data_IF_917992029357
#
_entry.id   IF_917992029357
#
_cell.length_a   1.000
_cell.length_b   1.000
_cell.length_c   1.000
_cell.angle_alpha   90.00
_cell.angle_beta   90.00
_cell.angle_gamma   90.00
#
_symmetry.space_group_name_H-M   'P 1'
#
loop_
_entity.id
_entity.type
_entity.pdbx_description
1 polymer ?
#
# COMPACT_ATOMS: atom_id res chain seq x y z
N UNK A 1 11.59 -24.22 20.31
CA UNK A 1 10.76 -23.38 19.31
C UNK A 1 10.83 -22.26 19.55
N UNK A 2 11.15 -21.44 18.56
CA UNK A 2 11.22 -20.07 18.42
C UNK A 2 9.45 -19.23 17.88
N UNK A 3 9.01 -19.20 18.89
CA UNK A 3 8.02 -18.04 18.51
C UNK A 3 8.53 -17.36 17.19
N UNK A 4 7.72 -17.34 15.72
CA UNK A 4 6.95 -16.40 14.82
C UNK A 4 6.46 -15.29 14.93
N UNK A 5 7.09 -14.36 15.94
CA UNK A 5 6.31 -13.11 15.68
C UNK A 5 5.86 -13.00 14.70
N UNK A 6 5.06 -13.15 14.18
CA UNK A 6 4.51 -11.87 13.13
C UNK A 6 4.40 -11.02 13.05
N UNK A 7 5.60 -10.33 12.76
CA UNK A 7 5.84 -8.61 13.32
C UNK A 7 4.69 -7.92 11.75
N UNK A 8 3.75 -7.42 12.22
CA UNK A 8 2.66 -6.42 11.57
C UNK A 8 4.03 -5.20 11.50
N UNK A 9 4.17 -5.02 10.53
CA UNK A 9 4.91 -3.13 9.79
C UNK A 9 3.34 -2.83 9.59
N UNK A 10 3.44 -1.48 10.04
CA UNK A 10 2.10 -0.32 9.82
C UNK A 10 3.18 0.93 9.15
N UNK A 11 2.95 0.75 7.59
CA UNK A 11 2.86 2.01 7.24
C UNK A 11 1.80 2.66 6.84
N UNK A 12 2.21 4.16 6.98
CA UNK A 12 1.67 5.24 6.32
C UNK A 12 1.65 5.25 4.53
N UNK A 13 0.73 5.64 3.60
CA UNK A 13 1.46 6.01 2.28
C UNK A 13 2.57 6.40 2.02
N UNK A 14 2.77 7.95 2.41
CA UNK A 14 3.55 8.08 2.69
C UNK A 14 5.00 7.77 3.10
N UNK A 15 5.20 7.06 3.95
CA UNK A 15 6.21 5.93 4.68
C UNK A 15 6.65 5.31 3.66
N UNK A 16 5.72 4.43 2.94
CA UNK A 16 5.28 3.29 1.96
C UNK A 16 6.28 4.34 0.98
N UNK A 17 5.84 5.35 -0.02
CA UNK A 17 6.51 6.16 -1.46
C UNK A 17 7.81 6.28 -0.87
N UNK A 18 8.66 6.88 0.46
CA UNK A 18 9.69 7.46 0.78
C UNK A 18 10.26 5.58 0.83
N UNK A 19 10.11 4.43 1.36
CA UNK A 19 11.04 3.45 1.14
C UNK A 19 11.04 2.90 -0.34
N UNK A 20 10.27 3.24 -0.84
CA UNK A 20 10.22 2.83 -2.51
C UNK A 20 11.21 3.71 -3.06
N UNK A 21 10.59 4.89 -3.16
CA UNK A 21 12.03 5.70 -3.54
C UNK A 21 13.71 5.37 -3.29
N UNK A 22 13.66 5.47 -1.52
CA UNK A 22 14.79 5.03 -1.32
C UNK A 22 16.02 3.72 -2.02
N UNK A 23 14.45 2.59 -2.18
CA UNK A 23 14.75 1.26 -2.30
C UNK A 23 15.21 1.31 -3.68
N UNK A 24 14.40 2.12 -5.16
CA UNK A 24 15.07 2.32 -6.36
C UNK A 24 16.07 3.42 -6.77
N UNK A 25 16.50 3.87 -5.66
CA UNK A 25 17.54 5.19 -5.71
C UNK A 25 17.26 6.16 -6.38
N UNK A 26 16.01 6.65 -6.10
CA UNK A 26 15.20 7.56 -7.18
C UNK A 26 15.68 9.16 -5.82
N UNK A 27 16.44 10.00 -6.37
CA UNK A 27 17.01 11.06 -5.70
C UNK A 27 16.41 12.38 -5.97
N UNK A 28 15.57 12.52 -7.43
CA UNK A 28 14.96 13.63 -7.89
C UNK A 28 13.24 13.57 -8.31
N UNK A 29 12.82 14.62 -7.66
CA UNK A 29 11.15 14.47 -8.57
C UNK A 29 10.34 14.54 -7.45
N UNK A 30 9.14 14.75 -7.37
CA UNK A 30 7.77 14.28 -6.54
C UNK A 30 7.03 13.14 -6.88
N UNK A 31 6.41 12.86 -6.18
CA UNK A 31 6.05 11.12 -6.26
C UNK A 31 4.84 10.48 -5.63
N UNK A 32 4.44 10.06 -6.09
CA UNK A 32 3.42 9.74 -5.32
C UNK A 32 2.75 8.06 -5.60
N UNK A 33 2.82 6.91 -4.63
CA UNK A 33 2.54 5.83 -4.33
C UNK A 33 1.00 5.88 -4.58
N UNK A 34 0.86 4.96 -5.34
CA UNK A 34 -0.60 4.42 -5.84
C UNK A 34 -0.73 2.95 -6.19
N UNK A 35 -1.84 2.70 -5.21
CA UNK A 35 -2.12 1.08 -4.30
C UNK A 35 -3.09 0.93 -5.73
N UNK A 36 -3.09 0.42 -6.92
CA UNK A 36 -3.80 -0.31 -7.43
C UNK A 36 -4.25 -1.84 -6.95
N UNK A 37 -5.46 -1.84 -6.05
CA UNK A 37 -5.72 -3.39 -6.01
C UNK A 37 -6.27 -3.69 -6.71
N UNK A 38 -6.67 -5.71 -7.02
CA UNK A 38 -7.19 -6.09 -7.41
C UNK A 38 -8.14 -6.77 -6.62
N UNK A 39 -9.40 -6.11 -6.79
CA UNK A 39 -10.91 -6.39 -6.32
C UNK A 39 -11.61 -7.65 -6.72
N UNK A 40 -11.18 -8.58 -6.08
CA UNK A 40 -11.78 -9.85 -6.25
C UNK A 40 -13.06 -10.08 -5.16
N UNK A 41 -14.65 -9.69 -5.82
CA UNK A 41 -15.84 -10.06 -4.93
C UNK A 41 -15.68 -11.48 -5.06
N UNK A 42 -15.65 -11.92 -3.37
CA UNK A 42 -16.24 -13.24 -3.52
C UNK A 42 -16.90 -13.16 -1.89
N UNK A 43 -18.13 -14.28 -2.31
CA UNK A 43 -19.18 -14.16 -1.38
C UNK A 43 -18.19 -15.39 -0.28
N UNK A 44 -18.12 -14.70 1.63
CA UNK A 44 -17.73 -15.33 2.14
C UNK A 44 -19.08 -15.76 3.14
N UNK A 45 -19.50 -17.39 2.94
CA UNK A 45 -21.11 -17.93 3.72
C UNK A 45 -20.25 -17.86 5.05
N UNK A 46 -20.52 -16.59 5.87
CA UNK A 46 -20.44 -17.39 7.44
C UNK A 46 -21.44 -18.12 7.46
N UNK A 47 -20.82 -19.34 8.00
CA UNK A 47 -21.68 -20.84 8.32
C UNK A 47 -22.16 -20.91 9.62
N UNK A 48 -23.06 -19.35 10.09
CA UNK A 48 -23.90 -19.16 11.67
C UNK A 48 -25.16 -19.26 10.74
N UNK A 49 -26.76 -19.48 11.56
CA UNK A 49 -27.87 -19.73 10.50
C UNK A 49 -28.23 -18.10 10.47
N UNK A 50 -27.70 -17.26 10.43
CA UNK A 50 -28.59 -15.65 11.02
C UNK A 50 -27.23 -15.00 9.78
N UNK A 51 -27.59 -15.02 8.22
CA UNK A 51 -26.88 -13.87 7.39
C UNK A 51 -25.86 -13.94 6.90
N UNK A 52 -26.40 -14.02 5.49
CA UNK A 52 -25.17 -13.91 4.71
C UNK A 52 -23.93 -12.80 4.89
N UNK A 53 -22.82 -12.45 5.33
CA UNK A 53 -22.10 -11.34 5.49
C UNK A 53 -21.41 -11.30 3.92
N UNK A 54 -21.62 -10.53 3.33
CA UNK A 54 -20.93 -10.61 2.01
C UNK A 54 -19.71 -9.95 2.87
N UNK A 55 -18.35 -10.54 2.62
CA UNK A 55 -16.98 -9.79 2.61
C UNK A 55 -16.51 -9.36 1.03
N UNK A 56 -15.80 -8.37 1.70
CA UNK A 56 -14.60 -7.74 0.36
C UNK A 56 -12.96 -8.30 0.57
N UNK A 57 -12.50 -9.14 -0.56
CA UNK A 57 -10.93 -9.42 -0.19
C UNK A 57 -10.73 -8.11 -0.93
N UNK A 58 -9.63 -7.88 -0.72
CA UNK A 58 -8.78 -6.60 -1.15
C UNK A 58 -7.10 -7.03 -1.08
N UNK A 59 -6.85 -7.93 -2.49
CA UNK A 59 -5.75 -8.08 -2.63
C UNK A 59 -4.76 -7.02 -3.45
N UNK A 60 -3.70 -6.51 -2.54
CA UNK A 60 -2.71 -5.36 -2.97
C UNK A 60 -1.78 -6.09 -3.86
N UNK A 61 -1.58 -6.26 -4.95
CA UNK A 61 -0.48 -6.89 -6.27
C UNK A 61 0.03 -5.89 -6.39
N UNK A 62 0.02 -5.08 -6.63
CA UNK A 62 1.21 -3.81 -6.90
C UNK A 62 0.76 -2.47 -6.45
N UNK A 63 2.37 -1.57 -5.60
CA UNK A 63 2.81 -0.41 -5.47
C UNK A 63 3.05 0.33 -6.73
N UNK A 64 2.79 1.18 -7.69
CA UNK A 64 3.14 2.20 -8.95
C UNK A 64 3.69 3.22 -7.91
N UNK A 65 5.01 3.69 -8.54
CA UNK A 65 5.45 5.20 -8.47
C UNK A 65 4.82 5.95 -9.52
N UNK A 66 4.05 6.86 -9.72
CA UNK A 66 3.58 8.22 -10.39
C UNK A 66 4.57 8.84 -10.15
N UNK A 67 5.04 10.19 -11.04
CA UNK A 67 6.17 11.04 -11.10
C UNK A 67 4.80 12.11 -11.23
N UNK A 68 4.71 12.68 -10.08
CA UNK A 68 3.97 14.01 -10.40
C UNK A 68 4.43 15.66 -10.18
N UNK A 69 3.65 16.76 -10.46
CA UNK A 69 4.27 18.06 -10.19
C UNK A 69 4.45 18.43 -8.59
N UNK A 70 5.24 19.59 -8.55
CA UNK A 70 6.04 19.93 -6.93
C UNK A 70 4.47 20.28 -6.12
N UNK A 71 3.30 20.82 -6.99
CA UNK A 71 2.02 21.14 -6.03
C UNK A 71 1.14 20.04 -6.20
N UNK A 72 1.54 18.82 -6.38
CA UNK A 72 0.47 17.64 -6.23
C UNK A 72 0.58 17.29 -4.46
N UNK A 73 -1.19 17.50 -3.97
CA UNK A 73 -1.10 16.86 -3.04
C UNK A 73 -0.58 15.67 -1.98
N UNK A 74 0.20 15.62 -1.14
CA UNK A 74 0.48 13.96 -0.46
C UNK A 74 1.97 13.34 -1.09
N UNK A 75 2.68 14.34 -2.87
CA UNK A 75 3.70 14.41 -3.36
C UNK A 75 4.83 13.87 -2.07
N UNK A 76 5.66 13.38 -2.21
CA UNK A 76 7.30 12.98 -1.59
C UNK A 76 7.88 13.81 -2.48
N UNK A 77 8.60 14.97 -2.48
CA UNK A 77 9.65 14.86 -3.08
C UNK A 77 11.20 14.16 -2.69
N UNK A 78 11.60 13.75 -3.51
CA UNK A 78 13.00 12.48 -3.65
C UNK A 78 13.89 12.86 -2.94
N UNK A 79 13.93 14.23 -3.47
CA UNK A 79 15.28 15.17 -3.23
C UNK A 79 15.61 15.53 -1.63
N UNK A 80 14.27 15.44 -0.65
CA UNK A 80 14.55 15.82 0.56
C UNK A 80 15.09 13.91 0.89
N UNK A 81 15.18 13.09 0.67
CA UNK A 81 15.14 11.83 0.95
C UNK A 81 17.08 11.41 0.86
N UNK A 82 17.73 12.15 0.81
CA UNK A 82 19.30 11.63 0.31
C UNK A 82 19.67 12.51 1.93
#
# INVERSE_FOLDING_TARGET
>A
MTKDSNAKALYTMTELTELILRNEEITEGHYLAVIVPDITGGQIKSNTEDKSTQGLIIEFNAINLIKVNENTENAVDASCLT
#
